data_IF_746461805719
#
_entry.id   IF_746461805719
#
_cell.length_a   1.000
_cell.length_b   1.000
_cell.length_c   1.000
_cell.angle_alpha   90.00
_cell.angle_beta   90.00
_cell.angle_gamma   90.00
#
_symmetry.space_group_name_H-M   'P 1'
#
loop_
_entity.id
_entity.type
_entity.pdbx_description
1 polymer ?
#
# COMPACT_ATOMS: atom_id res chain seq x y z
N UNK A 1 35.44 11.16 -11.06
CA UNK A 1 34.95 12.53 -11.36
C UNK A 1 33.82 12.55 -10.27
N UNK A 2 33.65 13.32 -9.25
CA UNK A 2 32.66 13.06 -8.44
C UNK A 2 31.76 14.04 -8.92
N UNK A 3 30.07 13.52 -8.72
CA UNK A 3 29.23 14.26 -9.59
C UNK A 3 29.12 15.49 -7.89
N UNK A 4 28.80 16.58 -8.02
CA UNK A 4 28.52 17.46 -7.81
C UNK A 4 27.01 17.46 -7.59
N UNK A 5 26.22 17.46 -6.44
CA UNK A 5 25.02 17.27 -6.43
C UNK A 5 24.72 18.75 -4.92
N UNK A 6 23.27 19.19 -5.31
CA UNK A 6 23.04 20.55 -4.32
C UNK A 6 22.43 19.59 -3.72
N UNK A 7 23.00 19.37 -2.39
CA UNK A 7 22.30 18.90 -0.78
C UNK A 7 20.79 19.69 -1.10
N UNK A 8 20.83 20.79 -0.65
CA UNK A 8 19.50 21.73 -0.29
C UNK A 8 18.18 20.95 -1.19
N UNK A 9 18.47 21.04 -2.45
CA UNK A 9 17.43 20.39 -3.63
C UNK A 9 17.12 18.85 -3.48
N UNK A 10 18.30 18.09 -3.07
CA UNK A 10 18.31 16.45 -2.74
C UNK A 10 16.86 16.36 -1.59
N UNK A 11 17.66 17.25 -0.52
CA UNK A 11 16.92 17.33 0.55
C UNK A 11 14.71 17.90 0.37
N UNK A 12 14.98 18.57 -0.35
CA UNK A 12 13.82 18.80 -1.02
C UNK A 12 12.90 18.18 -1.56
N UNK A 13 13.88 17.53 -2.59
CA UNK A 13 13.03 16.07 -3.51
C UNK A 13 12.35 15.21 -2.12
N UNK A 14 13.66 14.85 -1.50
CA UNK A 14 13.38 13.89 -0.63
C UNK A 14 11.83 13.67 0.39
N UNK A 15 11.55 15.43 0.82
CA UNK A 15 10.59 15.32 1.71
C UNK A 15 9.54 15.38 0.64
N UNK A 16 9.72 15.88 -0.61
CA UNK A 16 8.47 15.91 -1.52
C UNK A 16 7.53 14.38 -1.90
N UNK A 17 9.01 13.43 -2.10
CA UNK A 17 8.24 12.15 -2.15
C UNK A 17 8.30 11.70 -0.76
N UNK A 18 8.38 11.65 0.41
CA UNK A 18 7.83 11.46 1.43
C UNK A 18 5.97 12.04 1.52
N UNK A 19 6.05 13.35 1.40
CA UNK A 19 4.45 14.10 1.59
C UNK A 19 3.72 13.43 0.32
N UNK A 20 4.09 13.28 -1.09
CA UNK A 20 3.30 12.05 -1.63
C UNK A 20 2.88 11.03 -1.36
N UNK A 21 4.13 9.92 -1.15
CA UNK A 21 3.93 8.57 -0.89
C UNK A 21 2.62 8.52 0.71
N UNK A 22 2.78 9.41 1.55
CA UNK A 22 1.36 9.60 2.99
C UNK A 22 0.30 10.10 1.79
N UNK A 23 0.22 10.86 0.90
CA UNK A 23 -1.32 11.01 0.32
C UNK A 23 -1.31 10.35 -0.55
N UNK A 24 -1.00 9.45 -1.16
CA UNK A 24 -1.35 8.33 -1.59
C UNK A 24 -1.79 7.24 -1.12
N UNK A 25 -1.41 7.04 0.48
CA UNK A 25 -1.83 6.12 1.55
C UNK A 25 -3.07 6.66 1.90
N UNK A 26 -3.06 7.85 2.12
CA UNK A 26 -4.08 8.57 2.53
C UNK A 26 -5.27 8.57 1.65
N UNK A 27 -4.84 9.05 0.35
CA UNK A 27 -6.13 8.77 -0.93
C UNK A 27 -6.44 7.06 -0.28
N UNK A 28 -5.66 6.03 -0.56
CA UNK A 28 -5.96 4.81 -0.55
C UNK A 28 -7.20 4.46 0.84
N UNK A 29 -6.55 4.93 2.02
CA UNK A 29 -7.11 4.94 3.00
C UNK A 29 -8.83 5.50 2.83
N UNK A 30 -8.47 6.72 2.45
CA UNK A 30 -9.86 7.99 2.76
C UNK A 30 -11.07 8.56 1.25
N UNK A 31 -10.39 7.85 0.61
CA UNK A 31 -10.83 7.87 -0.88
C UNK A 31 -11.41 7.16 -1.69
N UNK A 32 -11.79 5.83 -0.88
CA UNK A 32 -12.61 5.19 -1.05
C UNK A 32 -13.56 5.01 0.00
N UNK A 33 -15.23 5.52 -1.06
CA UNK A 33 -16.51 5.30 -0.31
C UNK A 33 -16.58 4.07 0.49
N UNK A 34 -17.26 4.00 0.98
CA UNK A 34 -18.06 2.74 2.18
C UNK A 34 -18.79 1.43 0.81
N UNK A 35 -19.04 2.25 0.05
CA UNK A 35 -19.86 0.74 -1.15
C UNK A 35 -18.10 -0.46 -1.31
N UNK A 36 -17.46 0.97 -1.68
CA UNK A 36 -16.15 0.27 -2.74
C UNK A 36 -15.27 -0.28 -1.33
N UNK A 37 -14.74 0.23 -0.13
CA UNK A 37 -14.11 -0.83 1.15
C UNK A 37 -15.09 -2.33 1.11
N UNK A 38 -16.46 -2.07 1.58
CA UNK A 38 -17.25 -3.12 1.82
C UNK A 38 -16.99 -4.15 0.44
N UNK A 39 -16.80 -3.73 -0.50
CA UNK A 39 -16.39 -4.56 -1.83
C UNK A 39 -15.03 -5.49 -1.72
N UNK A 40 -14.32 -4.64 -1.71
CA UNK A 40 -12.81 -5.18 -1.28
C UNK A 40 -12.82 -5.84 -0.34
N UNK A 41 -13.16 -5.59 0.66
CA UNK A 41 -13.51 -6.50 2.19
C UNK A 41 -13.90 -7.89 1.52
N UNK A 42 -15.03 -8.10 0.79
CA UNK A 42 -15.81 -8.87 0.68
C UNK A 42 -15.20 -9.83 -0.55
N UNK A 43 -14.31 -9.24 -1.32
CA UNK A 43 -13.23 -9.86 -2.27
C UNK A 43 -11.85 -10.37 -1.88
N UNK A 44 -11.45 -9.46 -0.72
CA UNK A 44 -10.47 -10.38 0.08
C UNK A 44 -10.89 -11.47 1.42
N UNK A 45 -11.94 -11.71 1.25
CA UNK A 45 -12.75 -12.57 2.34
C UNK A 45 -13.33 -13.88 1.54
N UNK A 46 -13.18 -13.79 0.31
CA UNK A 46 -13.59 -14.43 -0.54
C UNK A 46 -12.44 -15.28 -0.79
N UNK A 47 -11.15 -14.54 -1.26
CA UNK A 47 -10.25 -14.95 -1.20
C UNK A 47 -9.35 -15.75 -0.42
N UNK A 48 -9.50 -15.31 1.02
CA UNK A 48 -9.23 -16.01 2.10
C UNK A 48 -9.32 -17.62 2.20
N UNK A 49 -11.06 -16.97 2.02
CA UNK A 49 -11.79 -18.73 1.73
C UNK A 49 -11.11 -19.62 0.96
N UNK A 50 -10.91 -19.48 -0.60
CA UNK A 50 -10.53 -20.30 -1.15
C UNK A 50 -9.21 -20.64 -1.08
N UNK A 51 -8.73 -19.77 -0.24
CA UNK A 51 -7.19 -20.33 0.11
C UNK A 51 -6.90 -21.37 1.04
N UNK A 52 -7.93 -21.31 2.04
CA UNK A 52 -8.13 -21.70 3.36
C UNK A 52 -8.53 -23.21 3.01
N UNK A 53 -9.76 -23.17 1.35
CA UNK A 53 -10.14 -24.63 1.01
C UNK A 53 -8.91 -25.88 0.63
N UNK A 54 -7.93 -24.87 0.04
CA UNK A 54 -6.86 -25.74 -0.39
C UNK A 54 -5.42 -26.12 0.73
N UNK A 55 -5.87 -25.53 1.88
CA UNK A 55 -4.83 -25.59 3.38
C UNK A 55 -5.35 -27.15 3.52
N UNK A 56 -4.61 -27.85 3.14
CA UNK A 56 -3.99 -29.45 4.14
C UNK A 56 -4.02 -29.38 5.99
N UNK A 57 -4.95 -29.32 6.44
CA UNK A 57 -4.11 -29.89 7.93
C UNK A 57 -3.26 -30.41 8.09
N UNK A 58 -1.91 -30.46 8.17
CA UNK A 58 -0.71 -31.54 8.38
C UNK A 58 -0.92 -31.48 10.06
N UNK A 59 -1.37 -32.20 9.92
CA UNK A 59 -1.12 -32.61 11.64
C UNK A 59 0.26 -32.54 11.59
N UNK A 60 0.85 -32.06 13.03
CA UNK A 60 2.02 -32.22 13.41
C UNK A 60 1.80 -33.79 14.68
#
# INVERSE_FOLDING_TARGET
>A
MAEIVNLRKARKQLRRAAERREADENAARHGLTKGERRRLEAERAAGIRHLDQHRRETED
#
